data_IF_033030760504
#
_entry.id   IF_033030760504
#
_cell.length_a   1.000
_cell.length_b   1.000
_cell.length_c   1.000
_cell.angle_alpha   90.00
_cell.angle_beta   90.00
_cell.angle_gamma   90.00
#
_symmetry.space_group_name_H-M   'P 1'
#
loop_
_entity.id
_entity.type
_entity.pdbx_description
1 polymer ?
#
# COMPACT_ATOMS: atom_id res chain seq x y z
N UNK A 1 -21.91 -22.67 22.34
CA UNK A 1 -20.59 -23.10 22.02
C UNK A 1 -20.12 -22.48 23.46
N UNK A 2 -18.77 -22.80 24.06
CA UNK A 2 -18.60 -22.75 25.05
C UNK A 2 -17.90 -20.84 25.23
N UNK A 3 -17.77 -20.41 25.68
CA UNK A 3 -17.05 -19.22 26.40
C UNK A 3 -15.83 -19.47 26.46
N UNK A 4 -14.64 -18.95 26.00
CA UNK A 4 -13.04 -18.79 26.18
C UNK A 4 -13.07 -17.65 26.63
N UNK A 5 -12.32 -17.43 28.04
CA UNK A 5 -11.54 -16.24 28.61
C UNK A 5 -9.93 -16.31 28.55
N UNK A 6 -9.93 -15.44 28.18
CA UNK A 6 -8.61 -14.49 27.65
C UNK A 6 -8.14 -13.88 28.81
N UNK A 7 -7.02 -13.83 29.67
CA UNK A 7 -6.36 -12.91 30.51
C UNK A 7 -5.42 -12.02 29.82
N UNK A 8 -5.30 -11.18 30.27
CA UNK A 8 -4.72 -9.58 29.58
C UNK A 8 -4.25 -8.84 30.69
N UNK A 9 -2.82 -8.57 30.63
CA UNK A 9 -2.45 -7.67 31.84
C UNK A 9 -2.08 -6.43 31.19
N UNK A 10 -2.59 -5.15 31.47
CA UNK A 10 -2.39 -3.99 30.94
C UNK A 10 -1.77 -2.81 32.16
N UNK A 11 -0.94 -1.97 31.68
CA UNK A 11 -0.29 -1.08 32.18
C UNK A 11 -1.06 -0.18 33.38
N UNK A 12 -0.53 -0.13 34.65
CA UNK A 12 -2.39 0.85 35.62
C UNK A 12 -3.11 1.83 34.80
N UNK A 13 -2.58 2.36 34.00
CA UNK A 13 -2.86 3.86 33.29
C UNK A 13 -3.87 3.49 32.25
N UNK A 14 -3.64 2.43 31.51
CA UNK A 14 -4.52 1.89 30.21
C UNK A 14 -5.76 1.24 30.92
N UNK A 15 -5.30 0.48 32.11
CA UNK A 15 -6.35 0.29 32.83
C UNK A 15 -7.34 0.92 33.27
N UNK A 16 -7.22 2.34 33.91
CA UNK A 16 -7.95 3.24 34.33
C UNK A 16 -8.88 3.70 33.51
N UNK A 17 -8.08 4.12 32.23
CA UNK A 17 -8.48 4.49 31.18
C UNK A 17 -9.33 3.72 30.22
N UNK A 18 -9.50 2.37 30.45
CA UNK A 18 -10.43 1.65 29.69
C UNK A 18 -11.67 1.49 30.45
N UNK A 19 -11.37 1.07 31.88
CA UNK A 19 -12.76 1.09 32.93
C UNK A 19 -13.43 2.54 32.79
N UNK A 20 -12.67 4.02 32.60
CA UNK A 20 -13.83 5.00 32.83
C UNK A 20 -13.92 5.25 31.20
N UNK A 21 -13.51 4.73 30.55
CA UNK A 21 -14.13 4.75 29.35
C UNK A 21 -15.72 3.65 29.29
N UNK A 22 -15.46 2.16 29.74
CA UNK A 22 -16.53 1.67 29.73
C UNK A 22 -17.54 1.99 30.49
N UNK A 23 -17.10 2.43 31.50
CA UNK A 23 -17.84 3.24 33.06
C UNK A 23 -19.33 4.28 32.26
N UNK A 24 -18.47 5.48 31.12
CA UNK A 24 -19.26 6.23 30.83
C UNK A 24 -20.06 5.44 29.70
N UNK A 25 -19.55 4.40 28.69
CA UNK A 25 -20.67 3.52 28.26
C UNK A 25 -21.14 2.98 28.26
N UNK A 26 -22.12 2.51 30.20
CA UNK A 26 -22.51 2.04 30.59
C UNK A 26 -22.18 0.36 30.67
N UNK A 27 -21.31 -0.01 29.97
CA UNK A 27 -20.80 -1.72 30.07
C UNK A 27 -19.35 -1.92 31.11
N UNK A 28 -19.81 -2.97 31.08
CA UNK A 28 -19.11 -3.68 31.96
C UNK A 28 -17.64 -3.67 30.99
N UNK A 29 -16.21 -3.58 31.56
CA UNK A 29 -14.80 -3.22 31.45
C UNK A 29 -14.33 -4.35 29.92
N UNK A 30 -14.96 -5.92 30.28
CA UNK A 30 -14.39 -7.16 29.42
C UNK A 30 -15.33 -6.96 28.35
N UNK A 31 -16.87 -6.41 28.44
CA UNK A 31 -17.66 -6.39 27.49
C UNK A 31 -17.45 -5.39 26.01
N UNK A 32 -16.96 -4.11 26.56
CA UNK A 32 -16.40 -2.82 26.23
C UNK A 32 -15.06 -3.43 25.86
N UNK A 33 -13.94 -4.06 26.27
CA UNK A 33 -12.70 -4.57 25.23
C UNK A 33 -13.15 -5.22 23.82
N UNK A 34 -13.96 -6.00 24.44
CA UNK A 34 -14.06 -7.44 23.78
C UNK A 34 -15.13 -6.45 22.39
N UNK A 35 -15.98 -5.87 22.37
CA UNK A 35 -16.76 -5.03 21.61
C UNK A 35 -15.92 -4.08 20.66
N UNK A 36 -14.60 -3.35 21.43
CA UNK A 36 -13.84 -2.69 21.07
C UNK A 36 -12.38 -3.50 19.54
N UNK A 37 -12.62 -4.59 20.40
CA UNK A 37 -11.89 -5.47 19.75
C UNK A 37 -11.94 -5.92 18.27
N UNK A 38 -13.45 -6.59 18.29
CA UNK A 38 -14.49 -6.44 17.26
C UNK A 38 -14.45 -5.66 16.29
N UNK A 39 -14.62 -4.15 16.38
CA UNK A 39 -14.93 -3.58 15.48
C UNK A 39 -13.46 -3.34 14.93
N UNK A 40 -12.39 -2.81 15.49
CA UNK A 40 -10.73 -2.92 15.06
C UNK A 40 -10.49 -3.91 14.14
N UNK A 41 -11.30 -5.26 14.43
CA UNK A 41 -10.66 -6.19 13.61
C UNK A 41 -11.64 -6.25 12.17
N UNK A 42 -12.59 -5.26 12.38
CA UNK A 42 -13.93 -5.36 11.22
C UNK A 42 -13.24 -4.13 10.39
N UNK A 43 -12.59 -2.71 11.14
CA UNK A 43 -12.07 -1.88 10.21
C UNK A 43 -11.07 -2.54 9.47
N UNK A 44 -9.86 -3.05 10.09
CA UNK A 44 -8.92 -3.96 9.71
C UNK A 44 -9.30 -4.46 8.20
N UNK A 45 -10.03 -5.79 8.48
CA UNK A 45 -10.48 -6.52 7.30
C UNK A 45 -11.25 -5.47 6.54
N UNK A 46 -11.69 -4.82 6.79
CA UNK A 46 -12.78 -3.34 5.56
C UNK A 46 -11.23 -2.89 4.95
N UNK A 47 -10.21 -2.36 5.48
CA UNK A 47 -9.03 -2.00 4.76
C UNK A 47 -8.39 -2.67 3.49
N UNK A 48 -8.22 -4.03 4.39
CA UNK A 48 -7.43 -5.16 3.52
C UNK A 48 -8.50 -5.22 2.38
N UNK A 49 -9.26 -5.51 2.34
CA UNK A 49 -10.87 -6.38 1.77
C UNK A 49 -10.85 -4.72 0.48
N UNK A 50 -10.02 -3.52 0.35
CA UNK A 50 -10.13 -2.61 -0.17
C UNK A 50 -8.97 -2.99 -1.07
N UNK A 51 -7.79 -3.04 -0.82
CA UNK A 51 -6.53 -2.72 -1.85
C UNK A 51 -6.54 -4.35 -2.62
N UNK A 52 -7.74 -6.11 -1.72
CA UNK A 52 -7.23 -7.39 -2.21
C UNK A 52 -7.30 -7.07 -3.60
N UNK A 53 -8.01 -6.44 -4.38
CA UNK A 53 -8.01 -6.32 -6.00
C UNK A 53 -6.79 -6.14 -6.55
N UNK A 54 -6.48 -4.83 -6.16
CA UNK A 54 -5.07 -3.98 -6.58
C UNK A 54 -4.25 -5.08 -6.60
N UNK A 55 -3.90 -5.95 -5.31
CA UNK A 55 -2.87 -6.77 -4.88
C UNK A 55 -2.59 -8.09 -6.02
N UNK A 56 -4.17 -8.35 -6.32
CA UNK A 56 -4.00 -9.67 -7.28
C UNK A 56 -3.99 -9.55 -8.39
N UNK A 57 -4.18 -7.64 -9.47
CA UNK A 57 -3.70 -7.59 -10.28
C UNK A 57 -2.47 -7.47 -10.77
N UNK A 58 -1.61 -7.04 -9.29
CA UNK A 58 0.09 -6.95 -8.94
C UNK A 58 0.62 -8.49 -9.04
N UNK A 59 -0.04 -9.01 -8.11
CA UNK A 59 0.47 -10.54 -8.68
C UNK A 59 0.02 -11.27 -10.14
N UNK A 60 -0.71 -10.83 -10.67
CA UNK A 60 -1.18 -11.76 -11.92
C UNK A 60 0.00 -10.79 -12.77
N UNK A 61 0.34 -9.34 -12.55
CA UNK A 61 1.11 -8.62 -13.54
C UNK A 61 2.66 -9.36 -12.97
N UNK A 62 3.25 -9.49 -12.09
CA UNK A 62 4.33 -10.02 -11.53
C UNK A 62 4.40 -11.29 -12.37
N UNK A 63 3.78 -12.22 -11.97
CA UNK A 63 3.73 -13.79 -12.69
C UNK A 63 3.82 -13.44 -13.82
N UNK A 64 3.26 -12.48 -14.80
CA UNK A 64 3.40 -12.65 -16.24
C UNK A 64 4.77 -11.98 -16.43
N UNK A 65 5.15 -11.48 -15.74
CA UNK A 65 6.56 -10.45 -16.09
C UNK A 65 7.75 -11.32 -15.52
N UNK A 66 7.82 -12.60 -14.36
CA UNK A 66 8.46 -13.65 -14.30
C UNK A 66 9.30 -14.29 -15.73
N UNK A 67 9.15 -14.26 -16.92
CA UNK A 67 9.71 -15.08 -18.13
C UNK A 67 10.88 -13.81 -18.47
N UNK A 68 10.41 -12.46 -18.54
CA UNK A 68 10.82 -11.35 -18.80
C UNK A 68 12.57 -11.16 -18.17
N UNK A 69 12.44 -11.51 -16.72
CA UNK A 69 13.54 -11.23 -16.24
C UNK A 69 13.82 -9.78 -15.39
N UNK A 70 14.59 -9.59 -14.77
CA UNK A 70 14.90 -8.65 -14.63
C UNK A 70 15.54 -7.58 -15.04
N UNK A 71 14.65 -5.97 -15.33
CA UNK A 71 15.25 -5.28 -16.42
C UNK A 71 16.49 -4.68 -16.58
N UNK A 72 17.28 -5.12 -17.24
CA UNK A 72 18.29 -4.75 -17.66
C UNK A 72 18.34 -3.40 -17.38
N UNK A 73 18.87 -2.55 -16.62
CA UNK A 73 19.40 -1.06 -16.84
C UNK A 73 19.93 -0.84 -17.76
N UNK A 74 19.33 -0.69 -19.05
CA UNK A 74 19.59 -1.08 -21.07
C UNK A 74 19.33 0.69 -20.63
N UNK A 75 20.50 1.28 -19.66
CA UNK A 75 21.07 2.54 -20.07
C UNK A 75 20.53 2.95 -21.84
N UNK A 76 20.76 3.99 -21.87
CA UNK A 76 20.74 5.07 -23.76
C UNK A 76 21.26 4.32 -24.48
N UNK A 77 22.59 3.96 -23.77
CA UNK A 77 23.72 3.13 -24.85
C UNK A 77 23.47 1.46 -24.82
N UNK A 78 22.12 1.02 -24.85
CA UNK A 78 21.59 -0.31 -25.35
C UNK A 78 21.05 -0.15 -26.63
N UNK A 79 20.76 1.23 -26.73
CA UNK A 79 20.10 1.04 -28.46
C UNK A 79 21.28 1.53 -29.28
N UNK A 80 20.74 1.03 -30.58
CA UNK A 80 21.75 1.88 -31.63
C UNK A 80 22.03 3.17 -31.95
N UNK A 81 22.74 4.01 -32.50
CA UNK A 81 22.31 5.30 -33.23
C UNK A 81 21.13 5.39 -34.29
N UNK A 82 20.60 4.55 -34.67
CA UNK A 82 19.83 4.06 -35.65
C UNK A 82 18.01 3.93 -34.73
N UNK A 83 17.98 3.24 -33.94
CA UNK A 83 17.00 2.86 -32.66
C UNK A 83 16.74 4.11 -31.90
N UNK A 84 18.05 4.53 -31.50
CA UNK A 84 17.63 6.50 -30.83
C UNK A 84 17.24 6.90 -31.89
N UNK A 85 17.18 6.79 -33.42
CA UNK A 85 16.82 8.24 -33.93
C UNK A 85 15.74 7.55 -34.55
N UNK A 86 14.71 6.62 -34.31
CA UNK A 86 13.87 6.09 -34.47
C UNK A 86 12.70 6.18 -33.47
N UNK A 87 12.97 5.86 -32.18
CA UNK A 87 12.58 6.59 -31.16
C UNK A 87 12.61 8.19 -30.87
N UNK A 88 13.37 8.81 -30.95
CA UNK A 88 13.22 10.23 -30.80
C UNK A 88 11.78 10.28 -32.01
N UNK A 89 12.00 10.16 -33.50
CA UNK A 89 11.26 10.44 -34.29
C UNK A 89 9.17 10.06 -34.33
N UNK A 90 9.47 8.82 -33.55
CA UNK A 90 8.32 8.79 -33.09
C UNK A 90 7.78 9.75 -31.54
N UNK A 91 8.51 9.73 -30.82
CA UNK A 91 8.19 10.58 -29.48
C UNK A 91 8.02 11.82 -29.57
N UNK A 92 9.04 12.72 -30.98
CA UNK A 92 8.63 13.81 -31.53
C UNK A 92 6.60 13.73 -32.26
N UNK A 93 6.25 12.84 -32.65
CA UNK A 93 4.78 12.80 -33.09
C UNK A 93 4.17 12.63 -31.94
N UNK A 94 4.26 12.02 -31.09
CA UNK A 94 3.38 11.88 -29.43
C UNK A 94 3.11 13.24 -28.28
N UNK A 95 4.57 13.73 -28.60
CA UNK A 95 4.69 15.00 -27.37
C UNK A 95 4.98 16.79 -28.51
N UNK A 96 5.18 16.38 -29.68
CA UNK A 96 4.74 17.35 -30.80
C UNK A 96 6.06 18.04 -30.91
N UNK A 97 6.63 18.60 -32.14
CA UNK A 97 7.85 19.26 -32.53
C UNK A 97 8.19 19.88 -31.47
N UNK A 98 7.69 20.67 -30.48
CA UNK A 98 8.13 21.57 -29.61
C UNK A 98 8.06 21.48 -27.63
N UNK A 99 8.79 20.88 -27.17
CA UNK A 99 9.23 20.60 -26.42
C UNK A 99 10.97 19.88 -25.80
N UNK A 100 11.60 19.85 -26.89
CA UNK A 100 12.81 19.50 -26.53
C UNK A 100 13.35 20.70 -25.49
N UNK A 101 13.47 21.29 -24.31
CA UNK A 101 13.91 22.02 -22.98
C UNK A 101 13.24 22.62 -22.35
N UNK A 102 13.27 21.65 -21.37
CA UNK A 102 13.13 22.11 -19.90
C UNK A 102 12.80 20.72 -18.82
N UNK A 103 13.40 19.06 -18.93
CA UNK A 103 13.66 18.77 -17.95
C UNK A 103 15.34 18.65 -17.49
N UNK A 104 15.23 19.88 -16.73
CA UNK A 104 16.50 19.98 -15.33
C UNK A 104 15.94 19.29 -14.55
N UNK A 105 16.66 17.65 -14.83
CA UNK A 105 16.55 17.05 -13.95
C UNK A 105 16.07 17.86 -12.21
N UNK A 106 15.07 17.90 -11.32
CA UNK A 106 15.05 18.01 -10.29
C UNK A 106 16.21 17.03 -9.08
N UNK A 107 17.12 17.67 -8.85
CA UNK A 107 18.51 17.43 -7.59
C UNK A 107 17.28 17.38 -6.93
N UNK A 108 16.55 15.87 -5.86
CA UNK A 108 16.25 15.62 -4.66
C UNK A 108 17.97 16.10 -3.29
N UNK A 109 17.17 17.29 -3.04
CA UNK A 109 17.85 17.40 -1.65
C UNK A 109 17.15 16.76 -0.43
#
# INVERSE_FOLDING_TARGET
MAKVRISISLDPDAAERVRSHADRAGMDVSSYLVNAAIRQMAEAEAAEAEFAGVDALIADAEERAEPHGPIDEAGDDSLSADERREVDEAMRLVYGAGEAQARKRGEVA
#
